data_IF_001318658402
#
_entry.id   IF_001318658402
#
_cell.length_a   1.000
_cell.length_b   1.000
_cell.length_c   1.000
_cell.angle_alpha   90.00
_cell.angle_beta   90.00
_cell.angle_gamma   90.00
#
_symmetry.space_group_name_H-M   'P 1'
#
loop_
_entity.id
_entity.type
_entity.pdbx_description
1 polymer ?
#
# COMPACT_ATOMS: atom_id res chain seq x y z
N UNK A 1 6.02 25.44 -13.40
CA UNK A 1 5.20 24.71 -14.73
C UNK A 1 3.92 24.87 -13.00
N UNK A 2 2.99 25.46 -13.53
CA UNK A 2 1.66 25.65 -12.19
C UNK A 2 0.82 25.06 -12.26
N UNK A 3 0.04 24.69 -11.22
CA UNK A 3 -0.94 24.21 -10.72
C UNK A 3 -2.60 23.91 -11.64
N UNK A 4 -2.47 24.32 -13.15
CA UNK A 4 -3.30 24.72 -13.96
C UNK A 4 -3.43 23.80 -15.15
N UNK A 5 -2.83 22.68 -15.46
CA UNK A 5 -2.69 22.06 -16.57
C UNK A 5 -3.35 20.40 -16.44
N UNK A 6 -4.10 20.15 -15.68
CA UNK A 6 -3.86 18.36 -15.20
C UNK A 6 -4.98 17.92 -15.09
N UNK A 7 -6.29 18.85 -14.27
CA UNK A 7 -7.58 18.41 -14.00
C UNK A 7 -8.21 17.56 -15.73
N UNK A 8 -7.44 18.02 -16.73
CA UNK A 8 -8.21 17.35 -18.08
C UNK A 8 -8.32 15.78 -18.03
N UNK A 9 -7.43 14.81 -17.64
CA UNK A 9 -7.65 13.49 -17.76
C UNK A 9 -8.38 12.99 -17.50
N UNK A 10 -9.24 13.35 -15.89
CA UNK A 10 -10.03 12.82 -15.20
C UNK A 10 -11.28 12.54 -16.40
N UNK A 11 -11.70 13.27 -17.51
CA UNK A 11 -12.62 13.47 -18.12
C UNK A 11 -12.96 12.59 -19.20
N UNK A 12 -11.26 11.47 -20.16
CA UNK A 12 -11.53 10.55 -20.87
C UNK A 12 -12.07 9.41 -20.90
N UNK A 13 -11.54 8.77 -19.57
CA UNK A 13 -12.03 7.39 -18.70
C UNK A 13 -13.02 7.07 -18.42
N UNK A 14 -14.14 7.82 -17.96
CA UNK A 14 -15.36 7.85 -17.44
C UNK A 14 -16.80 7.44 -18.56
N UNK A 15 -16.12 7.48 -19.95
CA UNK A 15 -17.00 7.16 -21.28
C UNK A 15 -17.01 5.90 -21.46
N UNK A 16 -15.80 5.07 -20.92
CA UNK A 16 -15.49 3.59 -21.66
C UNK A 16 -16.65 2.47 -20.04
N UNK A 17 -16.50 2.72 -19.09
CA UNK A 17 -17.12 1.68 -18.02
C UNK A 17 -18.53 2.08 -17.68
N UNK A 18 -19.57 3.01 -17.99
CA UNK A 18 -21.14 3.30 -18.26
C UNK A 18 -21.97 2.90 -19.12
N UNK A 19 -21.29 2.02 -20.23
CA UNK A 19 -22.35 1.60 -21.30
C UNK A 19 -22.58 -0.11 -21.54
N UNK A 20 -22.36 -0.81 -20.50
CA UNK A 20 -22.45 -1.94 -20.91
C UNK A 20 -23.33 -2.76 -20.01
N UNK A 21 -23.94 -2.32 -19.11
CA UNK A 21 -25.04 -3.00 -18.01
C UNK A 21 -26.67 -2.86 -17.94
N UNK A 22 -27.01 -3.00 -19.21
CA UNK A 22 -28.40 -3.18 -19.47
C UNK A 22 -28.91 -4.72 -20.75
N UNK A 23 -28.64 -5.37 -20.22
CA UNK A 23 -29.05 -6.80 -21.32
C UNK A 23 -30.03 -7.77 -20.36
N UNK A 24 -31.05 -7.70 -19.80
CA UNK A 24 -31.52 -8.97 -19.53
C UNK A 24 -31.72 -10.15 -20.02
N UNK A 25 -31.25 -10.91 -19.06
CA UNK A 25 -32.45 -12.35 -19.42
C UNK A 25 -33.48 -12.69 -18.49
N UNK A 26 -34.42 -12.48 -17.64
CA UNK A 26 -35.05 -13.55 -17.11
C UNK A 26 -36.08 -14.77 -17.07
N UNK A 27 -35.75 -15.34 -16.07
CA UNK A 27 -36.20 -17.34 -16.34
C UNK A 27 -37.73 -17.09 -17.11
N UNK A 28 -37.54 -18.74 -17.35
CA UNK A 28 -39.14 -19.48 -17.45
C UNK A 28 -38.82 -20.88 -18.05
N UNK A 29 -38.95 -22.12 -17.52
CA UNK A 29 -38.76 -23.19 -17.52
C UNK A 29 -40.00 -23.80 -18.15
N UNK A 30 -40.19 -24.29 -18.58
CA UNK A 30 -41.17 -25.63 -18.54
C UNK A 30 -40.38 -27.14 -18.88
N UNK A 31 -40.78 -28.11 -17.65
CA UNK A 31 -40.61 -29.32 -17.61
C UNK A 31 -41.07 -29.98 -19.15
N UNK A 32 -39.93 -30.94 -19.09
CA UNK A 32 -40.61 -32.28 -20.16
C UNK A 32 -39.56 -33.58 -19.94
N UNK A 33 -40.30 -34.49 -19.39
CA UNK A 33 -40.09 -35.99 -19.13
C UNK A 33 -39.32 -36.44 -20.48
N UNK A 34 -38.13 -37.19 -20.03
CA UNK A 34 -38.01 -38.29 -20.63
C UNK A 34 -36.73 -38.95 -20.54
N UNK A 35 -36.42 -40.57 -19.89
CA UNK A 35 -35.78 -41.52 -19.68
C UNK A 35 -34.38 -41.69 -20.42
N UNK A 36 -33.72 -41.95 -19.72
CA UNK A 36 -32.33 -43.20 -20.25
C UNK A 36 -31.48 -42.87 -20.38
N UNK A 37 -30.28 -43.68 -19.24
CA UNK A 37 -29.35 -44.77 -19.44
C UNK A 37 -27.85 -44.26 -18.96
N UNK A 38 -27.29 -45.09 -18.17
CA UNK A 38 -26.08 -44.88 -17.76
C UNK A 38 -25.10 -44.95 -18.94
N UNK A 39 -23.35 -44.48 -18.81
CA UNK A 39 -22.44 -45.21 -19.14
C UNK A 39 -21.09 -44.79 -18.24
N UNK A 40 -20.57 -45.21 -17.12
CA UNK A 40 -19.37 -45.11 -17.04
C UNK A 40 -18.16 -45.40 -17.62
N UNK A 41 -17.12 -44.52 -17.97
CA UNK A 41 -16.16 -45.25 -18.75
C UNK A 41 -14.54 -44.33 -18.30
N UNK A 42 -13.99 -44.64 -16.76
CA UNK A 42 -13.00 -44.13 -16.98
C UNK A 42 -11.74 -44.64 -17.80
N UNK A 43 -11.06 -43.87 -17.96
CA UNK A 43 -9.45 -44.48 -18.34
C UNK A 43 -8.34 -43.47 -18.43
N UNK A 44 -7.34 -44.07 -17.61
CA UNK A 44 -6.24 -43.16 -17.13
C UNK A 44 -5.14 -43.49 -18.32
N UNK A 45 -4.41 -42.39 -18.86
CA UNK A 45 -2.53 -42.94 -18.57
C UNK A 45 -2.06 -42.83 -20.29
N UNK A 46 -0.53 -42.19 -20.07
CA UNK A 46 0.25 -42.20 -21.28
C UNK A 46 0.68 -41.58 -22.67
N UNK A 47 1.17 -40.84 -22.44
CA UNK A 47 2.66 -40.56 -23.49
C UNK A 47 3.75 -40.45 -22.50
N UNK A 48 4.35 -41.16 -22.84
CA UNK A 48 6.12 -41.52 -22.20
C UNK A 48 7.20 -41.66 -23.39
N UNK A 49 7.81 -40.42 -23.51
CA UNK A 49 9.51 -40.94 -23.75
C UNK A 49 9.42 -41.06 -25.82
N UNK A 50 9.98 -39.67 -25.62
CA UNK A 50 11.25 -39.60 -27.10
C UNK A 50 10.85 -39.21 -28.31
N UNK A 51 11.32 -37.66 -28.80
CA UNK A 51 11.97 -37.06 -29.55
C UNK A 51 12.44 -35.84 -29.41
N UNK A 52 12.78 -34.96 -28.81
CA UNK A 52 14.63 -34.79 -29.66
C UNK A 52 14.59 -33.25 -30.72
N UNK A 53 15.20 -32.27 -29.90
CA UNK A 53 15.43 -30.76 -30.98
C UNK A 53 16.36 -29.73 -30.35
N UNK A 54 17.46 -30.09 -30.08
CA UNK A 54 18.44 -29.62 -29.35
C UNK A 54 18.67 -27.87 -30.13
N UNK A 55 18.96 -26.96 -29.64
CA UNK A 55 19.79 -26.04 -29.59
C UNK A 55 20.51 -25.28 -28.49
N UNK A 56 21.60 -25.63 -28.15
CA UNK A 56 22.77 -25.05 -27.10
C UNK A 56 23.37 -24.30 -27.59
N UNK A 57 22.98 -23.04 -27.11
CA UNK A 57 24.24 -21.52 -27.42
C UNK A 57 24.65 -20.95 -25.75
N UNK A 58 25.99 -21.66 -25.45
CA UNK A 58 27.00 -21.29 -24.75
C UNK A 58 27.36 -19.82 -25.16
N UNK A 59 27.99 -18.86 -24.11
CA UNK A 59 28.04 -17.76 -24.20
C UNK A 59 28.68 -17.41 -22.84
N UNK A 60 29.75 -17.96 -22.75
CA UNK A 60 30.94 -17.01 -21.81
C UNK A 60 31.41 -15.89 -21.71
N UNK A 61 31.62 -15.17 -20.97
CA UNK A 61 32.26 -13.82 -21.40
C UNK A 61 32.99 -13.37 -19.90
N UNK A 62 34.16 -13.64 -19.77
CA UNK A 62 34.82 -13.21 -18.49
C UNK A 62 35.10 -11.48 -18.59
N UNK A 63 34.54 -10.91 -18.01
CA UNK A 63 35.41 -9.79 -18.39
C UNK A 63 35.69 -9.11 -16.94
N UNK A 64 37.52 -9.59 -16.82
CA UNK A 64 38.22 -8.67 -15.49
C UNK A 64 38.54 -7.44 -16.01
N UNK A 65 38.32 -6.84 -14.89
CA UNK A 65 38.32 -5.09 -14.90
C UNK A 65 39.13 -4.29 -13.14
N UNK A 66 40.42 -4.83 -13.42
CA UNK A 66 41.19 -4.48 -12.08
C UNK A 66 41.05 -2.95 -12.39
N UNK A 67 41.08 -2.11 -11.25
CA UNK A 67 40.60 -0.42 -10.98
C UNK A 67 41.65 -0.32 -10.08
N UNK A 68 42.85 -0.38 -9.82
CA UNK A 68 44.17 0.34 -8.87
C UNK A 68 43.79 2.29 -9.28
N UNK A 69 43.00 2.24 -7.59
CA UNK A 69 42.30 3.87 -7.54
C UNK A 69 43.19 4.33 -5.98
N UNK A 70 44.57 4.05 -5.96
CA UNK A 70 45.54 4.72 -4.95
C UNK A 70 45.04 6.27 -4.62
N UNK A 71 44.58 6.62 -3.54
CA UNK A 71 44.83 8.31 -3.13
C UNK A 71 45.17 8.39 -1.97
N UNK A 72 46.39 8.63 -2.02
CA UNK A 72 46.90 9.07 -0.75
C UNK A 72 46.70 10.46 -0.73
N UNK A 73 46.13 10.74 0.45
CA UNK A 73 46.08 12.04 0.89
C UNK A 73 46.30 12.31 2.82
N UNK A 74 47.52 12.87 2.82
CA UNK A 74 47.90 13.33 4.20
C UNK A 74 47.05 13.98 4.98
N UNK A 75 47.79 13.50 6.30
CA UNK A 75 46.67 13.56 7.63
C UNK A 75 47.21 15.08 8.03
N UNK A 76 46.34 15.67 8.61
CA UNK A 76 46.04 16.96 9.14
C UNK A 76 46.41 16.91 11.01
N UNK A 77 47.64 17.02 11.05
CA UNK A 77 48.09 16.93 12.55
C UNK A 77 47.28 18.30 12.91
N UNK A 78 46.35 18.56 14.15
CA UNK A 78 46.14 19.18 14.91
C UNK A 78 46.01 19.31 16.55
N UNK A 79 47.00 19.42 16.93
CA UNK A 79 47.33 19.26 18.72
C UNK A 79 46.82 20.96 19.02
N UNK A 80 45.28 20.64 19.23
CA UNK A 80 44.64 21.73 20.15
C UNK A 80 44.92 21.33 21.91
N UNK A 81 45.85 21.64 22.25
CA UNK A 81 46.16 21.69 23.98
C UNK A 81 45.12 22.69 24.09
N UNK A 82 43.63 22.81 25.20
CA UNK A 82 43.20 23.50 25.51
C UNK A 82 42.74 23.50 27.38
N UNK A 83 43.28 23.49 27.88
CA UNK A 83 42.89 23.05 29.26
C UNK A 83 41.95 24.90 29.62
N UNK A 84 40.91 24.33 29.72
CA UNK A 84 39.44 25.22 30.33
C UNK A 84 39.08 24.99 31.37
N UNK A 85 39.53 24.59 32.07
CA UNK A 85 38.85 25.14 33.77
C UNK A 85 37.61 25.62 33.44
N UNK A 86 36.12 25.39 33.61
CA UNK A 86 35.28 26.59 33.45
C UNK A 86 34.21 26.05 34.45
N UNK A 87 34.43 26.47 35.82
CA UNK A 87 33.47 26.09 36.55
C UNK A 87 32.23 27.32 35.85
N UNK A 88 31.11 26.96 35.81
CA UNK A 88 29.78 27.72 35.17
C UNK A 88 28.79 26.90 35.31
N UNK A 89 27.74 27.24 36.18
CA UNK A 89 26.76 27.46 36.70
C UNK A 89 25.99 27.17 35.94
N UNK A 90 25.27 26.45 34.52
CA UNK A 90 24.10 26.39 34.32
C UNK A 90 23.12 25.68 34.59
N UNK A 91 21.82 26.06 35.13
CA UNK A 91 20.62 25.95 35.82
C UNK A 91 19.62 26.28 33.72
N UNK A 92 20.01 24.80 33.40
CA UNK A 92 19.36 24.69 31.59
C UNK A 92 18.04 23.79 32.35
N UNK A 93 17.44 24.14 32.53
CA UNK A 93 15.59 23.92 32.47
C UNK A 93 15.64 23.62 31.20
N UNK A 94 16.09 22.18 30.85
CA UNK A 94 15.85 21.48 29.34
C UNK A 94 14.72 20.98 29.18
N UNK A 95 13.79 21.62 28.85
CA UNK A 95 11.87 20.76 28.47
C UNK A 95 12.89 20.37 26.98
N UNK A 96 13.42 19.36 27.06
CA UNK A 96 14.11 18.08 25.86
C UNK A 96 12.29 17.97 25.51
N UNK A 97 11.49 19.17 24.85
CA UNK A 97 10.74 18.34 23.76
C UNK A 97 11.77 17.96 22.45
N UNK A 98 12.55 16.34 22.82
CA UNK A 98 12.60 15.98 21.80
C UNK A 98 11.39 15.18 20.84
N UNK A 99 11.16 16.15 20.21
CA UNK A 99 10.38 15.89 18.95
C UNK A 99 11.64 15.36 18.43
N UNK A 100 11.69 13.86 18.16
CA UNK A 100 12.74 13.38 17.75
C UNK A 100 11.92 13.39 16.08
N UNK A 101 11.45 13.79 15.28
CA UNK A 101 11.46 14.09 14.33
C UNK A 101 13.13 13.51 13.20
N UNK A 102 12.62 11.98 13.39
CA UNK A 102 13.72 11.36 12.95
C UNK A 102 13.36 11.11 11.41
N UNK A 103 14.10 11.94 11.08
CA UNK A 103 14.58 12.23 9.66
C UNK A 103 15.62 10.86 9.58
N UNK A 104 14.83 9.79 9.56
CA UNK A 104 15.90 7.98 9.42
C UNK A 104 16.60 8.25 8.04
N UNK A 105 17.44 8.02 8.00
CA UNK A 105 17.86 7.25 6.36
C UNK A 105 17.52 6.28 6.15
N UNK A 106 16.99 5.63 5.36
CA UNK A 106 16.25 4.15 4.84
C UNK A 106 17.88 3.39 5.23
N UNK A 107 18.88 3.64 5.68
CA UNK A 107 19.51 2.26 5.70
C UNK A 107 20.88 2.44 7.02
N UNK A 108 20.02 2.71 8.20
CA UNK A 108 21.10 3.12 9.19
C UNK A 108 20.01 2.12 10.67
N UNK A 109 19.55 1.72 10.33
CA UNK A 109 18.19 1.92 11.84
C UNK A 109 18.08 0.00 11.94
N UNK A 110 18.90 -1.27 11.82
CA UNK A 110 18.75 -2.31 12.46
C UNK A 110 17.59 -2.84 11.58
N UNK A 111 17.77 -4.15 11.99
CA UNK A 111 16.61 -5.29 10.99
C UNK A 111 14.90 -5.03 11.56
N UNK A 112 14.30 -5.37 10.80
CA UNK A 112 12.89 -5.08 10.53
C UNK A 112 12.05 -6.24 11.92
N UNK A 113 11.13 -6.23 12.36
CA UNK A 113 10.40 -6.82 13.15
C UNK A 113 10.22 -8.77 12.59
N UNK A 114 9.59 -9.18 11.44
CA UNK A 114 10.15 -10.06 11.02
C UNK A 114 11.23 -10.98 11.11
N UNK A 115 12.16 -9.94 9.95
CA UNK A 115 13.69 -10.78 10.02
C UNK A 115 14.27 -10.64 11.74
N UNK A 116 13.84 -9.80 13.01
CA UNK A 116 14.49 -10.25 14.62
C UNK A 116 13.43 -11.20 14.87
N UNK A 117 12.02 -11.56 14.29
CA UNK A 117 11.19 -13.00 15.01
C UNK A 117 12.39 -13.94 14.50
N UNK A 118 12.40 -14.31 13.09
CA UNK A 118 13.32 -15.15 12.84
C UNK A 118 14.44 -15.64 13.34
N UNK A 119 14.98 -14.24 13.50
CA UNK A 119 16.36 -14.37 14.55
C UNK A 119 16.00 -14.98 15.55
N UNK A 120 15.19 -14.54 16.27
CA UNK A 120 14.67 -15.59 17.65
C UNK A 120 14.77 -16.86 17.33
N UNK A 121 13.89 -17.02 16.36
CA UNK A 121 13.42 -18.71 15.83
C UNK A 121 14.80 -19.77 15.81
N UNK A 122 16.00 -18.92 15.42
CA UNK A 122 17.07 -19.39 14.84
C UNK A 122 18.38 -20.17 15.84
N UNK A 123 17.79 -19.18 17.36
CA UNK A 123 18.34 -19.21 18.25
C UNK A 123 17.81 -19.94 19.34
N UNK A 124 16.49 -20.77 19.34
CA UNK A 124 16.50 -21.74 20.15
C UNK A 124 16.56 -21.37 21.59
N UNK A 125 16.05 -20.47 21.40
CA UNK A 125 16.57 -20.64 23.19
C UNK A 125 17.47 -19.94 23.98
N UNK A 126 18.73 -19.63 23.31
CA UNK A 126 19.78 -19.18 23.54
C UNK A 126 19.46 -17.41 23.78
N UNK A 127 19.37 -17.41 24.97
CA UNK A 127 19.51 -15.70 25.64
C UNK A 127 20.95 -15.03 24.95
N UNK A 128 22.11 -15.13 24.83
CA UNK A 128 22.90 -14.23 24.30
C UNK A 128 22.89 -14.37 22.42
N UNK A 129 22.21 -15.11 21.68
CA UNK A 129 22.04 -14.97 20.42
C UNK A 129 20.32 -14.05 20.42
N UNK A 130 19.99 -14.34 21.10
CA UNK A 130 18.45 -13.61 21.41
C UNK A 130 19.16 -12.35 21.63
N UNK A 131 19.75 -11.66 22.55
CA UNK A 131 19.93 -10.48 22.64
C UNK A 131 21.13 -9.78 21.78
N UNK A 132 21.98 -10.44 21.03
CA UNK A 132 22.23 -10.29 19.56
C UNK A 132 21.29 -9.70 18.27
N UNK A 133 20.09 -10.53 18.72
CA UNK A 133 18.97 -10.27 17.73
C UNK A 133 18.43 -9.35 17.75
N UNK A 134 18.14 -8.69 18.86
CA UNK A 134 17.67 -7.29 19.15
C UNK A 134 18.47 -6.74 19.18
N UNK A 135 19.89 -6.48 19.51
CA UNK A 135 20.91 -5.31 19.28
C UNK A 135 21.08 -4.84 17.90
N UNK A 136 20.73 -5.62 16.84
CA UNK A 136 20.57 -5.40 15.49
C UNK A 136 19.65 -4.68 14.89
N UNK A 137 18.34 -4.96 16.03
CA UNK A 137 16.76 -4.80 15.39
C UNK A 137 17.20 -3.43 15.45
N UNK A 138 15.88 -2.95 14.99
CA UNK A 138 15.40 -1.65 14.58
C UNK A 138 14.60 -1.18 16.21
N UNK A 139 14.87 0.29 16.50
CA UNK A 139 13.80 0.66 18.31
C UNK A 139 12.72 0.25 17.66
N UNK A 140 11.61 0.25 16.44
CA UNK A 140 10.28 0.27 16.14
C UNK A 140 10.64 -1.36 16.44
N UNK A 141 11.03 -2.44 15.80
CA UNK A 141 10.68 -3.59 15.54
C UNK A 141 10.87 -4.43 17.16
N UNK A 142 12.07 -4.05 17.61
CA UNK A 142 12.11 -4.16 19.19
C UNK A 142 10.73 -4.23 20.15
N UNK A 143 9.86 -3.01 19.88
CA UNK A 143 8.69 -2.76 20.36
C UNK A 143 7.57 -3.54 19.74
N UNK A 144 7.44 -4.03 18.14
CA UNK A 144 6.50 -5.03 17.87
C UNK A 144 6.43 -6.63 17.82
N UNK A 145 8.24 -6.38 18.11
CA UNK A 145 8.27 -8.18 18.34
C UNK A 145 8.15 -7.99 20.02
N UNK A 146 8.53 -7.15 20.75
CA UNK A 146 7.87 -7.32 22.09
C UNK A 146 6.36 -7.46 22.41
N UNK A 147 5.61 -6.52 21.41
CA UNK A 147 3.71 -6.42 21.37
C UNK A 147 3.18 -7.88 20.65
N UNK A 148 3.83 -8.48 19.99
CA UNK A 148 3.54 -9.72 19.28
C UNK A 148 3.53 -10.94 19.99
N UNK A 149 5.31 -10.84 20.57
CA UNK A 149 5.46 -12.15 21.90
C UNK A 149 4.31 -11.82 23.29
N UNK A 150 4.07 -11.19 23.34
CA UNK A 150 2.70 -10.46 24.33
C UNK A 150 1.94 -11.23 24.59
N UNK A 151 1.18 -10.83 23.53
CA UNK A 151 0.18 -11.17 22.81
C UNK A 151 0.14 -12.69 22.67
N UNK A 152 0.74 -12.98 22.00
CA UNK A 152 1.35 -14.86 21.69
C UNK A 152 1.24 -15.68 23.40
N UNK A 153 1.99 -14.93 24.11
CA UNK A 153 1.56 -15.57 25.94
C UNK A 153 0.47 -15.37 26.54
N UNK A 154 -0.48 -14.23 26.26
CA UNK A 154 -1.55 -14.20 27.12
C UNK A 154 -2.70 -14.76 26.45
N UNK A 155 -2.61 -14.76 25.44
CA UNK A 155 -3.66 -15.99 24.36
C UNK A 155 -2.86 -17.40 24.55
N UNK A 156 -1.49 -17.80 25.05
CA UNK A 156 -1.38 -19.29 24.86
C UNK A 156 -0.73 -19.73 23.45
N UNK A 157 -0.36 -18.82 22.49
CA UNK A 157 -0.72 -19.44 21.14
C UNK A 157 1.27 -20.15 21.00
N UNK A 158 0.76 -21.28 20.77
CA UNK A 158 1.77 -22.60 20.16
C UNK A 158 2.14 -23.19 18.80
N UNK A 159 1.30 -21.90 17.60
CA UNK A 159 1.52 -22.14 16.71
C UNK A 159 0.95 -20.61 15.70
N UNK A 160 1.48 -20.69 14.78
CA UNK A 160 1.52 -19.76 13.95
C UNK A 160 -0.13 -19.28 13.70
N UNK A 161 -0.80 -20.23 13.38
CA UNK A 161 -2.55 -20.08 13.20
C UNK A 161 -2.93 -19.44 14.50
N UNK A 162 -2.76 -19.65 15.51
CA UNK A 162 -3.37 -19.16 16.80
C UNK A 162 -3.03 -17.66 16.69
N UNK A 163 -1.66 -17.59 16.74
CA UNK A 163 -1.09 -16.34 16.33
C UNK A 163 -2.15 -15.15 15.81
N UNK A 164 -2.25 -16.01 14.73
CA UNK A 164 -2.64 -14.79 13.14
C UNK A 164 -4.39 -14.30 13.54
N UNK A 165 -4.92 -15.45 14.08
CA UNK A 165 -5.90 -15.59 14.79
C UNK A 165 -6.16 -14.65 15.96
N UNK A 166 -4.83 -14.32 17.17
CA UNK A 166 -5.78 -13.69 18.24
C UNK A 166 -4.66 -12.45 18.39
N UNK A 167 -3.71 -12.31 17.33
CA UNK A 167 -2.93 -11.17 17.65
C UNK A 167 -2.45 -10.92 16.15
N UNK A 168 -3.58 -10.78 15.09
CA UNK A 168 -3.86 -9.89 13.83
C UNK A 168 -3.30 -8.61 14.22
N UNK A 169 -3.52 -7.67 14.83
CA UNK A 169 -3.18 -6.31 15.13
C UNK A 169 -1.66 -6.44 15.51
N UNK A 170 -1.16 -7.03 16.09
CA UNK A 170 0.38 -7.34 16.19
C UNK A 170 0.91 -8.04 15.57
N UNK A 171 0.72 -9.17 14.49
CA UNK A 171 1.51 -9.51 13.58
C UNK A 171 1.48 -8.30 12.23
N UNK A 172 -0.52 -7.86 12.23
CA UNK A 172 -0.52 -6.65 11.19
C UNK A 172 1.02 -5.28 11.30
N UNK A 173 1.10 -5.23 12.55
CA UNK A 173 2.12 -4.26 12.87
C UNK A 173 3.79 -4.82 12.97
N UNK A 174 3.93 -5.78 12.88
CA UNK A 174 5.19 -6.46 12.70
C UNK A 174 5.53 -6.90 11.01
N UNK A 175 4.52 -6.79 10.11
CA UNK A 175 5.01 -7.28 9.03
C UNK A 175 4.58 -5.78 7.85
N UNK A 176 4.03 -4.84 8.48
CA UNK A 176 4.00 -3.73 8.00
C UNK A 176 4.74 -2.46 8.63
N UNK A 177 4.93 -1.51 8.14
CA UNK A 177 5.37 -0.02 8.70
C UNK A 177 4.55 1.24 7.96
N UNK A 178 5.28 2.01 8.39
CA UNK A 178 4.53 3.41 7.91
C UNK A 178 4.87 4.00 6.31
N UNK A 179 6.30 3.54 5.67
CA UNK A 179 6.56 3.73 4.51
C UNK A 179 5.77 3.74 3.29
N UNK A 180 5.07 4.89 2.75
CA UNK A 180 4.69 5.43 1.69
C UNK A 180 5.25 4.36 -0.03
N UNK A 181 4.54 3.59 -0.72
CA UNK A 181 5.35 3.46 -2.15
C UNK A 181 6.48 3.93 -2.90
N UNK A 182 6.58 5.20 -2.44
CA UNK A 182 7.56 6.20 -2.95
C UNK A 182 8.84 5.40 -2.22
N UNK A 183 8.59 6.04 -0.81
CA UNK A 183 9.76 5.68 -0.58
C UNK A 183 10.21 4.12 -0.17
N UNK A 184 9.44 3.34 -0.46
CA UNK A 184 9.39 2.04 -0.45
C UNK A 184 10.78 2.08 -2.08
N UNK A 185 10.01 2.80 -2.99
CA UNK A 185 10.69 2.84 -3.75
C UNK A 185 11.99 3.16 -3.92
N UNK A 186 12.52 4.31 -3.18
CA UNK A 186 13.22 5.31 -2.69
C UNK A 186 14.64 4.14 -2.06
N UNK A 187 14.04 3.43 -1.27
CA UNK A 187 14.74 2.24 0.28
C UNK A 187 15.12 1.15 -0.96
N UNK A 188 14.37 0.30 -2.19
CA UNK A 188 14.83 -0.23 -2.64
C UNK A 188 16.01 -0.13 -3.76
N UNK A 189 15.96 1.27 -4.47
CA UNK A 189 17.08 1.77 -5.36
C UNK A 189 18.07 1.60 -4.78
N UNK A 190 18.16 2.47 -3.07
CA UNK A 190 19.52 2.60 -2.27
C UNK A 190 19.95 0.86 -1.93
N UNK A 191 19.41 -0.10 -1.69
CA UNK A 191 19.65 -1.44 -1.52
C UNK A 191 20.46 -2.10 -2.58
N UNK A 192 19.88 -1.92 -3.84
CA UNK A 192 20.96 -1.48 -5.18
C UNK A 192 21.23 -3.77 -5.01
N UNK A 193 20.10 -4.41 -4.91
CA UNK A 193 19.40 -5.47 -5.23
C UNK A 193 20.27 -6.26 -4.01
N UNK A 194 20.53 -5.94 -2.85
CA UNK A 194 20.57 -6.85 -1.88
C UNK A 194 19.19 -7.17 -0.87
N UNK A 195 19.03 -8.57 -1.42
CA UNK A 195 17.60 -8.96 -0.65
C UNK A 195 17.05 -9.21 0.58
N UNK A 196 18.25 -8.41 1.49
CA UNK A 196 17.98 -8.18 3.05
C UNK A 196 17.36 -7.06 3.14
N UNK A 197 18.51 -5.89 2.64
CA UNK A 197 17.85 -4.54 3.14
C UNK A 197 16.67 -4.85 2.15
N UNK A 198 16.69 -4.97 0.77
CA UNK A 198 15.50 -4.93 0.33
C UNK A 198 13.82 -5.54 0.72
N UNK A 199 14.12 -6.20 1.67
CA UNK A 199 12.78 -7.43 2.52
C UNK A 199 12.71 -5.94 3.83
N UNK A 200 13.77 -5.93 4.30
CA UNK A 200 13.79 -4.64 5.61
C UNK A 200 12.61 -3.35 4.79
N UNK A 201 12.91 -2.89 4.12
CA UNK A 201 12.68 -1.65 2.96
C UNK A 201 10.82 -2.01 3.01
N UNK A 202 10.60 -3.31 2.39
CA UNK A 202 9.46 -3.98 1.73
C UNK A 202 8.22 -3.97 3.59
N UNK A 203 9.39 -4.45 4.65
CA UNK A 203 8.41 -4.51 5.62
C UNK A 203 7.86 -3.83 6.53
N UNK A 204 9.59 -2.48 6.41
CA UNK A 204 8.89 -1.17 7.30
C UNK A 204 7.87 -0.17 6.17
N UNK A 205 7.61 -0.52 4.66
CA UNK A 205 6.60 0.18 3.93
C UNK A 205 5.10 -0.55 4.63
N UNK A 206 3.83 0.27 4.57
CA UNK A 206 2.79 0.25 4.49
C UNK A 206 2.36 -0.80 3.49
N UNK A 207 1.51 -1.44 4.44
CA UNK A 207 0.26 -2.83 3.87
C UNK A 207 0.28 -2.91 2.27
N UNK A 208 -0.26 -1.20 1.93
CA UNK A 208 -1.38 -0.38 0.50
C UNK A 208 0.40 -0.28 -0.48
N UNK A 209 1.57 0.11 0.90
CA UNK A 209 2.54 0.00 -0.18
C UNK A 209 3.07 -1.23 -1.03
N UNK A 210 3.24 -1.99 -0.15
CA UNK A 210 3.55 -3.52 -0.41
C UNK A 210 2.50 -3.80 -1.33
N UNK A 211 1.00 -3.64 -1.41
CA UNK A 211 0.19 -4.04 -2.73
C UNK A 211 0.77 -3.31 -3.93
N UNK A 212 1.32 -1.84 -3.99
CA UNK A 212 0.83 -1.12 -4.90
C UNK A 212 2.00 -1.47 -5.38
N UNK A 213 2.94 -1.77 -4.72
CA UNK A 213 4.91 -2.13 -5.41
C UNK A 213 4.50 -3.21 -6.23
N UNK A 214 3.94 -4.47 -5.52
CA UNK A 214 3.90 -6.08 -6.36
C UNK A 214 2.56 -5.52 -7.52
N UNK A 215 1.52 -5.29 -7.50
CA UNK A 215 1.04 -4.45 -8.75
C UNK A 215 1.97 -4.14 -9.74
N UNK A 216 2.95 -3.24 -9.83
CA UNK A 216 3.65 -2.58 -10.64
C UNK A 216 4.42 -3.48 -10.45
N UNK A 217 5.00 -4.08 -9.86
CA UNK A 217 5.75 -5.40 -10.42
C UNK A 217 5.23 -6.23 -11.23
N UNK A 218 4.36 -6.94 -11.14
CA UNK A 218 3.51 -7.80 -12.16
C UNK A 218 2.99 -7.20 -13.20
N UNK A 219 3.21 -5.10 -13.94
CA UNK A 219 2.47 -4.80 -15.08
C UNK A 219 3.75 -4.96 -15.38
N UNK A 220 5.30 -4.92 -14.72
CA UNK A 220 6.42 -4.84 -15.07
C UNK A 220 6.79 -6.04 -16.08
N UNK A 221 6.45 -6.86 -15.22
CA UNK A 221 6.87 -7.91 -15.68
C UNK A 221 5.76 -8.81 -16.88
N UNK A 222 4.56 -8.34 -17.26
CA UNK A 222 3.60 -8.87 -17.89
C UNK A 222 3.89 -8.02 -19.12
N UNK A 223 4.44 -6.77 -19.26
CA UNK A 223 4.82 -5.96 -20.60
C UNK A 223 6.24 -6.13 -20.92
N UNK A 224 6.86 -7.10 -19.53
CA UNK A 224 8.62 -6.88 -20.51
C UNK A 224 9.75 -5.76 -19.97
N UNK A 225 9.17 -5.28 -19.59
CA UNK A 225 9.92 -3.70 -19.30
C UNK A 225 11.34 -3.70 -18.80
N UNK A 226 11.86 -3.07 -19.56
CA UNK A 226 13.79 -3.13 -19.68
C UNK A 226 14.20 -1.17 -18.80
N UNK A 227 13.62 -0.39 -19.02
CA UNK A 227 13.06 1.06 -19.00
C UNK A 227 12.61 1.61 -18.17
N UNK A 228 12.51 2.72 -17.69
CA UNK A 228 11.24 3.95 -17.28
C UNK A 228 10.74 3.97 -18.20
N UNK A 229 10.72 4.06 -19.29
CA UNK A 229 9.91 5.03 -20.65
C UNK A 229 8.78 3.87 -20.95
N UNK A 230 9.16 2.07 -21.12
CA UNK A 230 8.38 1.34 -20.90
C UNK A 230 6.93 1.45 -19.83
N UNK A 231 7.58 1.45 -18.73
CA UNK A 231 7.06 1.70 -17.59
C UNK A 231 5.97 2.66 -17.45
N UNK A 232 6.19 4.25 -18.13
CA UNK A 232 5.48 4.94 -17.87
C UNK A 232 4.60 4.84 -19.65
N UNK A 233 4.79 4.31 -19.99
CA UNK A 233 4.01 4.05 -21.53
C UNK A 233 3.18 3.34 -21.24
N UNK A 234 3.21 2.34 -20.18
CA UNK A 234 2.46 0.80 -19.76
C UNK A 234 1.73 0.43 -18.74
N UNK A 235 2.58 1.02 -17.52
CA UNK A 235 2.48 0.64 -16.49
C UNK A 235 1.94 1.93 -15.69
N UNK A 236 1.74 3.20 -16.35
CA UNK A 236 1.71 4.66 -15.28
C UNK A 236 0.33 4.63 -13.89
N UNK A 237 -0.55 3.78 -14.56
CA UNK A 237 -1.58 3.64 -13.59
C UNK A 237 -0.94 2.93 -12.27
N UNK A 238 -0.19 2.10 -12.34
CA UNK A 238 0.46 1.28 -11.16
C UNK A 238 1.33 2.22 -10.75
N UNK A 239 2.15 2.58 -11.55
CA UNK A 239 2.81 3.55 -10.96
C UNK A 239 2.99 4.70 -10.35
N UNK A 240 1.94 5.39 -11.02
CA UNK A 240 1.25 7.08 -10.42
C UNK A 240 0.22 5.85 -8.72
N UNK A 241 -0.28 5.05 -8.73
CA UNK A 241 -0.45 4.61 -7.36
C UNK A 241 -0.05 4.82 -6.55
N UNK A 242 1.78 4.27 -6.82
CA UNK A 242 2.62 3.95 -5.84
C UNK A 242 3.26 5.41 -5.93
N UNK A 243 3.84 6.01 -6.59
CA UNK A 243 4.46 7.27 -6.23
C UNK A 243 3.86 9.01 -6.18
N UNK A 244 2.07 8.19 -6.64
CA UNK A 244 1.57 9.58 -7.32
C UNK A 244 0.70 10.23 -6.01
N UNK A 245 0.25 9.43 -4.91
CA UNK A 245 -0.64 10.32 -4.04
C UNK A 245 -0.47 9.03 -2.42
N UNK A 246 0.60 9.25 -1.72
CA UNK A 246 0.68 9.19 -0.62
C UNK A 246 -0.07 8.66 0.81
N UNK A 247 -0.96 8.11 0.51
CA UNK A 247 -1.30 7.57 1.13
C UNK A 247 -0.88 5.84 1.57
N UNK A 248 -0.52 5.97 3.16
CA UNK A 248 0.06 4.58 3.36
C UNK A 248 -1.55 3.26 3.47
N UNK A 249 -2.44 3.85 3.49
CA UNK A 249 -3.26 3.29 4.41
C UNK A 249 -4.87 3.20 2.78
N UNK A 250 -5.44 1.69 2.97
CA UNK A 250 -6.43 1.71 2.08
C UNK A 250 -7.55 2.39 2.72
N UNK A 251 -8.50 2.73 1.75
CA UNK A 251 -9.46 3.76 2.28
C UNK A 251 -10.53 2.86 2.44
N UNK A 252 -11.10 3.27 3.78
CA UNK A 252 -12.42 2.23 4.37
C UNK A 252 -13.20 1.77 3.54
N UNK A 253 -13.97 2.78 2.58
CA UNK A 253 -14.74 1.97 1.95
C UNK A 253 -14.33 0.84 0.73
N UNK A 254 -13.02 0.82 0.57
CA UNK A 254 -12.51 -0.05 -0.33
C UNK A 254 -12.72 -1.60 0.42
N UNK A 255 -12.00 -1.36 1.63
CA UNK A 255 -12.24 -2.52 2.64
C UNK A 255 -13.80 -3.17 3.16
N UNK A 256 -14.25 -2.09 3.51
CA UNK A 256 -16.02 -2.12 3.31
C UNK A 256 -16.30 -2.82 2.53
N UNK A 257 -16.42 -2.57 0.79
CA UNK A 257 -17.30 -3.37 0.14
C UNK A 257 -16.75 -4.36 -0.13
N UNK A 258 -15.35 -4.59 0.04
CA UNK A 258 -14.60 -5.93 -0.17
C UNK A 258 -15.47 -7.20 0.83
N UNK A 259 -15.37 -6.44 1.89
CA UNK A 259 -16.48 -7.40 3.70
C UNK A 259 -17.41 -7.23 3.03
N UNK A 260 -18.32 -6.67 2.41
CA UNK A 260 -19.80 -6.77 2.08
C UNK A 260 -19.95 -7.94 1.16
N UNK A 261 -19.21 -7.87 0.04
CA UNK A 261 -18.78 -9.09 -0.92
C UNK A 261 -18.27 -10.01 -0.46
N UNK A 262 -17.61 -10.13 0.29
CA UNK A 262 -17.27 -11.54 0.94
C UNK A 262 -18.48 -12.13 1.88
N UNK A 263 -19.50 -11.86 2.17
CA UNK A 263 -20.91 -12.06 2.85
C UNK A 263 -20.12 -12.70 4.26
N UNK A 264 -19.32 -12.21 4.97
CA UNK A 264 -18.43 -13.22 6.18
C UNK A 264 -17.81 -14.47 5.79
N UNK A 265 -17.35 -14.66 4.83
CA UNK A 265 -16.64 -16.00 4.36
C UNK A 265 -15.34 -15.35 5.14
N UNK A 266 -15.19 -16.07 5.87
CA UNK A 266 -13.47 -15.86 6.79
C UNK A 266 -11.92 -15.78 6.00
N UNK A 267 -12.29 -16.96 4.98
CA UNK A 267 -11.44 -16.75 3.36
C UNK A 267 -11.36 -15.78 2.81
N UNK A 268 -12.62 -15.21 2.61
CA UNK A 268 -12.45 -14.46 1.71
C UNK A 268 -12.23 -12.43 2.33
N UNK A 269 -12.80 -12.52 3.50
CA UNK A 269 -12.35 -11.41 4.64
C UNK A 269 -11.12 -11.39 4.58
N UNK A 270 -10.12 -12.52 4.48
CA UNK A 270 -8.20 -12.51 5.24
C UNK A 270 -8.04 -11.69 3.86
N UNK A 271 -8.16 -11.56 2.32
CA UNK A 271 -7.80 -10.70 1.11
C UNK A 271 -8.75 -9.91 1.32
N UNK A 272 -9.28 -9.00 1.80
CA UNK A 272 -9.78 -7.49 1.84
C UNK A 272 -8.59 -6.25 2.52
N UNK A 273 -7.09 -7.29 2.60
CA UNK A 273 -6.00 -6.66 2.94
C UNK A 273 -5.87 -5.73 1.73
N UNK A 274 -4.62 -4.98 2.46
CA UNK A 274 -4.27 -4.59 4.01
C UNK A 274 -4.90 -3.07 4.55
N UNK A 275 -5.77 -3.23 5.84
CA UNK A 275 -6.11 -2.24 6.23
C UNK A 275 -5.23 -1.86 7.52
N UNK A 276 -5.15 -0.81 7.57
CA UNK A 276 -4.66 -0.41 9.28
C UNK A 276 -5.89 -0.87 10.23
N UNK A 277 -5.36 -0.63 11.68
CA UNK A 277 -6.07 -1.12 12.60
C UNK A 277 -7.66 0.26 12.35
N UNK A 278 -7.15 1.20 12.87
CA UNK A 278 -8.18 2.07 12.47
C UNK A 278 -9.29 2.15 11.09
N UNK A 279 -8.69 1.92 10.12
CA UNK A 279 -9.46 1.74 8.38
C UNK A 279 -10.51 -0.09 8.93
N UNK A 280 -9.64 -0.62 9.90
CA UNK A 280 -10.34 -2.27 9.30
C UNK A 280 -11.96 -1.71 10.35
N UNK A 281 -11.48 -1.39 11.61
CA UNK A 281 -12.57 -0.92 12.61
C UNK A 281 -13.74 -0.32 12.23
N UNK A 282 -12.99 0.97 11.17
CA UNK A 282 -14.18 1.62 10.53
C UNK A 282 -14.78 0.85 9.81
N UNK A 283 -14.07 -0.10 8.79
CA UNK A 283 -14.64 -1.05 7.36
C UNK A 283 -16.00 -2.04 8.16
N UNK A 284 -15.04 -2.68 9.16
CA UNK A 284 -15.98 -3.48 9.97
C UNK A 284 -17.07 -3.13 10.78
N UNK A 285 -17.27 -1.85 11.26
CA UNK A 285 -18.04 -1.13 11.25
C UNK A 285 -19.41 -1.05 10.39
N UNK A 286 -19.13 -0.58 9.32
CA UNK A 286 -20.04 -0.74 7.87
C UNK A 286 -20.69 -1.72 7.93
N UNK A 287 -19.30 -3.01 7.61
CA UNK A 287 -20.10 -4.38 7.42
C UNK A 287 -21.12 -5.05 8.13
N UNK A 288 -20.36 -4.76 9.70
CA UNK A 288 -21.37 -5.33 10.68
C UNK A 288 -22.99 -4.37 10.61
N UNK A 289 -23.11 -3.15 10.01
CA UNK A 289 -24.44 -2.58 10.41
C UNK A 289 -24.96 -3.10 8.45
N UNK A 290 -24.34 -3.46 7.61
CA UNK A 290 -24.41 -3.70 6.85
C UNK A 290 -25.33 -5.61 6.32
N UNK A 291 -24.94 -6.20 7.05
CA UNK A 291 -25.55 -7.39 7.80
C UNK A 291 -26.57 -6.96 8.48
N UNK A 292 -27.14 -6.29 9.56
CA UNK A 292 -28.06 -5.90 10.16
C UNK A 292 -29.17 -5.18 9.53
N UNK A 293 -29.11 -4.64 8.04
CA UNK A 293 -30.08 -3.71 6.97
C UNK A 293 -30.09 -4.49 5.94
N UNK A 294 -29.22 -6.22 5.76
CA UNK A 294 -29.63 -6.32 4.64
C UNK A 294 -29.22 -5.97 3.43
N UNK A 295 -27.96 -5.06 3.62
CA UNK A 295 -27.11 -4.72 2.70
C UNK A 295 -26.23 -5.33 1.71
N UNK A 296 -26.46 -5.40 0.21
CA UNK A 296 -25.15 -6.22 -0.14
C UNK A 296 -24.41 -5.43 -1.11
N UNK A 297 -24.45 -3.99 -1.32
CA UNK A 297 -23.34 -2.96 -1.62
C UNK A 297 -22.84 -1.91 -0.88
N UNK A 298 -21.81 -0.75 -0.82
CA UNK A 298 -21.81 -0.01 -0.17
C UNK A 298 -22.58 1.30 -0.32
N UNK A 299 -23.03 1.05 -1.04
CA UNK A 299 -24.29 2.22 -1.96
C UNK A 299 -25.53 2.07 -0.83
N UNK A 300 -25.75 0.81 -0.18
CA UNK A 300 -27.39 0.32 0.52
C UNK A 300 -26.74 0.68 1.74
N UNK A 301 -25.47 1.42 2.10
CA UNK A 301 -25.28 1.33 3.65
C UNK A 301 -24.95 3.01 3.87
N UNK A 302 -25.04 3.77 2.71
CA UNK A 302 -24.92 4.98 2.46
C UNK A 302 -26.60 5.60 3.29
N UNK A 303 -27.25 4.97 3.14
CA UNK A 303 -28.96 5.56 3.50
C UNK A 303 -29.45 4.35 4.74
N UNK A 304 -28.87 2.63 5.22
CA UNK A 304 -29.03 2.57 6.17
C UNK A 304 -28.14 2.43 7.01
N UNK A 305 -27.17 3.19 7.02
CA UNK A 305 -25.96 2.89 8.20
C UNK A 305 -25.28 4.20 8.07
N UNK A 306 -25.85 5.38 8.24
CA UNK A 306 -25.30 6.46 8.14
C UNK A 306 -24.20 7.42 8.73
N UNK A 307 -24.31 6.75 10.15
CA UNK A 307 -23.52 6.99 11.08
C UNK A 307 -22.23 6.30 10.52
N UNK A 308 -21.81 4.81 10.11
CA UNK A 308 -21.18 3.69 10.30
C UNK A 308 -20.50 4.28 9.24
N UNK A 309 -21.12 4.54 7.44
CA UNK A 309 -20.98 4.94 6.49
C UNK A 309 -19.83 5.82 6.82
N UNK A 310 -20.85 7.13 7.40
CA UNK A 310 -20.49 8.50 7.55
C UNK A 310 -18.85 8.52 8.21
N UNK A 311 -18.57 8.07 9.02
CA UNK A 311 -17.08 7.58 9.69
C UNK A 311 -15.90 7.02 8.30
N UNK A 312 -16.71 6.26 7.88
CA UNK A 312 -15.87 5.44 7.07
C UNK A 312 -15.34 6.38 5.69
N UNK A 313 -16.56 7.64 4.96
CA UNK A 313 -15.91 7.85 4.30
C UNK A 313 -15.47 9.08 4.37
N UNK A 314 -14.72 9.78 5.68
CA UNK A 314 -14.78 10.98 6.34
C UNK A 314 -13.17 11.08 6.31
N UNK A 315 -12.27 11.45 6.01
CA UNK A 315 -11.01 12.49 6.42
C UNK A 315 -11.17 13.58 6.99
N UNK A 316 -9.84 14.34 6.89
CA UNK A 316 -9.87 15.49 7.29
C UNK A 316 -9.57 16.94 6.12
N UNK A 317 -8.50 16.01 5.27
CA UNK A 317 -8.54 16.86 4.01
C UNK A 317 -9.74 17.62 3.47
N UNK A 318 -9.02 19.63 3.28
CA UNK A 318 -9.78 20.37 2.44
C UNK A 318 -10.21 19.94 0.92
N UNK A 319 -11.00 20.54 0.43
CA UNK A 319 -11.12 20.36 -0.79
C UNK A 319 -10.20 20.90 -2.08
N UNK A 320 -9.22 21.87 -1.40
CA UNK A 320 -8.10 22.50 -2.02
C UNK A 320 -7.04 20.87 -1.97
N UNK A 321 -6.98 20.45 -0.46
CA UNK A 321 -6.23 19.24 -0.05
C UNK A 321 -6.39 18.18 -1.37
N UNK A 322 -7.68 17.67 -1.35
CA UNK A 322 -8.40 16.81 -2.65
C UNK A 322 -7.64 17.03 -3.99
N UNK A 323 -7.94 18.18 -4.04
CA UNK A 323 -7.22 18.96 -5.49
C UNK A 323 -5.86 18.67 -6.28
N UNK A 324 -5.14 18.88 -5.22
CA UNK A 324 -3.46 18.86 -5.10
C UNK A 324 -3.42 17.12 -5.31
N UNK A 325 -3.95 16.35 -4.16
CA UNK A 325 -3.41 15.07 -4.48
C UNK A 325 -4.23 14.16 -5.73
N UNK A 326 -5.11 14.46 -6.25
CA UNK A 326 -5.64 14.02 -6.97
C UNK A 326 -5.10 14.86 -8.51
N UNK A 327 -4.64 16.11 -8.45
CA UNK A 327 -3.33 16.51 -9.92
C UNK A 327 -2.07 15.57 -8.92
N UNK A 328 -1.65 15.12 -8.31
CA UNK A 328 -0.49 14.36 -8.18
C UNK A 328 -0.59 12.67 -8.83
N UNK A 329 -1.87 12.34 -8.68
CA UNK A 329 -2.20 10.92 -9.13
C UNK A 329 -2.34 10.91 -10.19
N UNK A 330 -2.29 12.31 -11.73
CA UNK A 330 -2.19 11.85 -13.21
C UNK A 330 -3.34 10.37 -13.82
N UNK A 331 -4.22 10.52 -13.14
CA UNK A 331 -5.15 9.86 -13.80
C UNK A 331 -5.30 8.34 -13.08
N UNK A 332 -4.50 7.93 -12.04
CA UNK A 332 -4.52 6.21 -11.34
C UNK A 332 -5.84 6.55 -10.67
N UNK A 333 -6.50 5.68 -11.37
CA UNK A 333 -8.03 5.53 -10.33
C UNK A 333 -7.92 5.54 -9.04
N UNK A 334 -7.16 4.40 -8.26
CA UNK A 334 -7.20 3.84 -7.09
C UNK A 334 -6.32 5.26 -6.14
N UNK A 335 -5.09 6.18 -6.83
CA UNK A 335 -4.90 7.13 -5.86
C UNK A 335 -5.73 8.30 -5.88
N UNK A 336 -6.76 8.77 -7.05
CA UNK A 336 -7.56 9.60 -6.90
C UNK A 336 -8.71 9.30 -5.77
N UNK A 337 -8.91 7.82 -5.79
CA UNK A 337 -10.04 7.62 -5.01
C UNK A 337 -9.52 7.59 -3.57
N UNK A 338 -7.95 7.50 -3.18
CA UNK A 338 -7.67 7.51 -1.57
C UNK A 338 -7.62 9.13 -1.70
N UNK A 339 -7.65 9.94 -2.39
CA UNK A 339 -7.61 11.48 -2.48
C UNK A 339 -9.06 11.91 -2.09
N UNK A 340 -10.15 11.37 -2.77
CA UNK A 340 -11.01 11.62 -2.55
C UNK A 340 -11.80 11.35 -0.90
N UNK A 341 -11.05 9.88 -0.93
CA UNK A 341 -11.81 9.88 0.66
C UNK A 341 -11.50 10.33 2.02
N UNK A 342 -9.87 11.02 1.85
CA UNK A 342 -9.22 11.48 2.65
C UNK A 342 -9.55 13.09 3.00
N UNK A 343 -10.93 13.32 1.93
CA UNK A 343 -11.42 14.82 2.26
C UNK A 343 -12.57 14.76 3.16
N UNK A 344 -12.75 15.56 3.69
CA UNK A 344 -13.97 15.94 4.49
C UNK A 344 -15.43 15.68 4.05
N UNK A 345 -16.13 14.82 4.26
CA UNK A 345 -17.42 15.09 3.35
C UNK A 345 -17.95 16.51 2.85
N UNK A 346 -17.93 17.69 3.83
CA UNK A 346 -18.13 18.73 2.71
C UNK A 346 -16.87 19.13 2.13
N UNK A 347 -15.88 18.78 1.86
CA UNK A 347 -14.37 18.93 1.02
C UNK A 347 -14.99 18.14 -0.22
N UNK A 348 -15.43 16.56 -0.05
CA UNK A 348 -15.97 16.18 -1.03
C UNK A 348 -16.73 16.02 -1.99
N UNK A 349 -17.76 17.08 -1.63
CA UNK A 349 -19.51 17.20 -2.34
C UNK A 349 -18.55 18.19 -2.95
N UNK A 350 -17.66 19.13 -2.36
CA UNK A 350 -17.54 20.77 -2.81
C UNK A 350 -16.78 20.24 -4.33
N UNK A 351 -15.61 19.13 -4.54
CA UNK A 351 -15.12 18.90 -5.35
C UNK A 351 -15.79 17.84 -6.29
N UNK A 352 -16.63 17.24 -6.08
CA UNK A 352 -17.71 16.70 -7.12
C UNK A 352 -18.62 17.17 -7.80
N UNK A 353 -18.87 18.45 -7.30
CA UNK A 353 -19.50 19.95 -7.88
C UNK A 353 -18.84 20.45 -8.81
N UNK A 354 -17.43 20.33 -8.35
CA UNK A 354 -16.41 21.17 -9.85
C UNK A 354 -16.06 20.02 -10.75
N UNK A 355 -16.31 18.61 -10.73
CA UNK A 355 -15.91 17.90 -11.38
C UNK A 355 -17.58 17.39 -12.47
N UNK A 356 -18.25 17.59 -11.39
CA UNK A 356 -19.98 17.94 -12.40
C UNK A 356 -19.99 18.95 -13.27
N UNK A 357 -19.96 19.89 -12.72
CA UNK A 357 -19.17 21.20 -13.35
C UNK A 357 -18.79 20.91 -15.02
N UNK A 358 -17.62 20.66 -14.55
CA UNK A 358 -16.08 20.34 -15.72
C UNK A 358 -16.89 19.39 -17.11
N UNK A 359 -17.65 18.24 -16.43
CA UNK A 359 -18.19 17.20 -17.33
C UNK A 359 -19.36 17.61 -18.29
N UNK A 360 -20.48 19.07 -17.43
CA UNK A 360 -21.38 19.16 -17.93
C UNK A 360 -21.41 20.83 -18.78
N UNK A 361 -19.95 20.73 -18.91
CA UNK A 361 -18.97 22.19 -19.83
C UNK A 361 -18.10 21.38 -20.98
N UNK A 362 -18.47 20.35 -21.02
CA UNK A 362 -16.83 19.26 -21.81
C UNK A 362 -15.88 20.37 -21.66
N UNK A 363 -15.35 20.50 -20.15
CA UNK A 363 -13.96 21.00 -20.22
C UNK A 363 -12.75 20.04 -20.26
N UNK A 364 -11.87 20.68 -21.27
CA UNK A 364 -10.51 19.40 -21.55
C UNK A 364 -9.53 20.79 -21.09
N UNK A 365 -9.27 21.46 -20.14
CA UNK A 365 -8.01 22.08 -19.92
C UNK A 365 -9.06 22.99 -18.83
N UNK A 366 -8.26 23.47 -17.82
CA UNK A 366 -7.76 24.29 -16.78
C UNK A 366 -9.07 25.69 -16.99
N UNK A 367 -8.11 26.13 -18.21
CA UNK A 367 -8.98 27.56 -18.64
C UNK A 367 -10.40 27.50 -18.84
N UNK A 368 -10.59 26.59 -19.10
CA UNK A 368 -12.57 25.86 -19.19
C UNK A 368 -12.74 25.64 -18.39
N UNK A 369 -12.16 25.28 -16.90
CA UNK A 369 -12.61 25.28 -15.78
C UNK A 369 -13.29 26.48 -14.55
N UNK A 370 -11.92 27.04 -15.18
CA UNK A 370 -11.70 28.93 -14.31
C UNK A 370 -13.20 29.67 -15.29
N UNK A 371 -13.17 29.36 -16.52
CA UNK A 371 -14.07 30.43 -16.98
C UNK A 371 -15.67 29.79 -16.69
N UNK A 372 -16.00 28.57 -16.68
CA UNK A 372 -17.36 28.01 -16.34
C UNK A 372 -17.48 27.47 -15.00
N UNK A 373 -16.49 27.24 -14.31
CA UNK A 373 -17.16 26.73 -13.07
C UNK A 373 -16.53 27.42 -11.62
N UNK A 374 -16.46 28.68 -11.87
CA UNK A 374 -15.29 29.49 -11.18
C UNK A 374 -16.30 29.51 -9.82
N UNK A 375 -17.27 29.45 -9.87
CA UNK A 375 -18.00 29.49 -8.53
C UNK A 375 -18.20 28.43 -7.60
N UNK A 376 -18.03 26.91 -7.97
CA UNK A 376 -17.35 25.90 -7.59
C UNK A 376 -16.01 25.75 -7.12
N UNK A 377 -15.27 25.82 -7.87
CA UNK A 377 -13.82 25.98 -7.94
C UNK A 377 -13.36 27.06 -6.64
N UNK A 378 -14.11 28.58 -6.22
CA UNK A 378 -13.89 29.46 -5.70
C UNK A 378 -14.47 28.68 -3.90
N UNK A 379 -15.31 27.97 -3.83
CA UNK A 379 -15.92 27.18 -2.87
C UNK A 379 -14.69 26.14 -2.63
N UNK A 380 -14.55 25.53 -3.34
CA UNK A 380 -13.21 24.65 -3.12
C UNK A 380 -12.11 24.66 -2.71
N UNK A 381 -11.68 26.39 -3.37
CA UNK A 381 -10.25 26.89 -2.84
C UNK A 381 -9.82 27.80 -1.55
N UNK A 382 -11.89 28.25 -0.78
CA UNK A 382 -11.59 28.94 0.25
C UNK A 382 -11.67 30.29 -0.32
#
# INVERSE_FOLDING_TARGET
>A
MTMHARVVHLISLSLLSLASLIAACGDDSPATTTEGTDTSGSETDACLEGDCGTSTGDGDGDGDGDGDGDGDGDPGDGDGDGDGDGDGDGDGDGDGDGDGDGDGDPGDEGLACPIVNECLFACNGDMACQEACFTDASPNAVVESGALLQCAFENNCNNQNCIEQNCAGEVYACYTGTGTCGQLAECSEMCGGDEVCETDCFVESSGLAQQQIQALDECVIDNDCQDQQCIFDNCNNELQSCVGGMSDTLPCPLIAECLIDCDGDPVCDLTCTPATPETEAEAESVFGCAQIEDCNDFDCTQMACPNEWGMCVAGDGSCADIALCVEACAGAELCEYNCVTQGELMAQAVFGAVAECAVDNDCQDQDCIDANCSAELMACLG
#
